data_IF_395190888919
#
_entry.id   IF_395190888919
#
_cell.length_a   1.000
_cell.length_b   1.000
_cell.length_c   1.000
_cell.angle_alpha   90.00
_cell.angle_beta   90.00
_cell.angle_gamma   90.00
#
_symmetry.space_group_name_H-M   'P 1'
#
loop_
_entity.id
_entity.type
_entity.pdbx_description
1 polymer ?
#
# COMPACT_ATOMS: atom_id res chain seq x y z
N UNK A 1 -54.05 -18.27 50.52
CA UNK A 1 -54.64 -18.38 51.57
C UNK A 1 -54.52 -20.06 51.56
N UNK A 2 -53.19 -20.70 51.58
CA UNK A 2 -53.67 -21.88 51.95
C UNK A 2 -52.91 -22.32 53.47
N UNK A 3 -53.04 -21.99 54.59
CA UNK A 3 -52.57 -22.62 55.68
C UNK A 3 -54.44 -22.65 56.93
N UNK A 4 -54.51 -23.97 56.67
CA UNK A 4 -55.58 -24.69 57.66
C UNK A 4 -56.12 -25.87 57.85
N UNK A 5 -56.20 -26.78 58.27
CA UNK A 5 -55.98 -28.25 58.37
C UNK A 5 -57.62 -28.86 57.51
N UNK A 6 -57.49 -29.68 57.88
CA UNK A 6 -58.32 -31.49 56.32
C UNK A 6 -59.90 -30.33 56.29
N UNK A 7 -60.10 -30.10 55.62
CA UNK A 7 -61.78 -29.44 54.96
C UNK A 7 -62.19 -28.24 55.12
N UNK A 8 -62.26 -27.52 54.03
CA UNK A 8 -62.58 -26.05 53.89
C UNK A 8 -61.93 -25.28 54.18
N UNK A 9 -61.82 -24.25 52.66
CA UNK A 9 -60.47 -23.52 52.73
C UNK A 9 -61.17 -22.06 52.70
N UNK A 10 -62.64 -21.69 52.65
CA UNK A 10 -63.49 -20.44 52.85
C UNK A 10 -63.92 -20.33 54.46
N UNK A 11 -64.44 -21.47 54.82
CA UNK A 11 -65.35 -20.84 56.17
C UNK A 11 -66.56 -20.14 55.98
N UNK A 12 -66.73 -19.60 54.65
CA UNK A 12 -67.33 -18.47 53.92
C UNK A 12 -68.74 -19.34 52.45
N UNK A 13 -69.51 -18.89 52.94
CA UNK A 13 -70.29 -19.42 52.13
C UNK A 13 -70.91 -18.55 50.88
N UNK A 14 -70.00 -18.97 49.92
CA UNK A 14 -70.14 -17.96 48.83
C UNK A 14 -71.22 -18.46 47.74
N UNK A 15 -71.83 -19.46 48.12
CA UNK A 15 -73.16 -20.03 47.24
C UNK A 15 -73.75 -18.86 46.85
N UNK A 16 -74.23 -19.10 45.30
CA UNK A 16 -75.40 -17.91 44.94
C UNK A 16 -76.31 -18.72 44.61
N UNK A 17 -77.50 -17.84 43.68
CA UNK A 17 -78.46 -18.43 42.93
C UNK A 17 -78.43 -18.77 41.59
N UNK A 18 -78.11 -19.59 40.88
CA UNK A 18 -78.60 -19.16 39.87
C UNK A 18 -79.49 -20.28 39.15
N UNK A 19 -80.06 -19.34 37.91
CA UNK A 19 -81.03 -19.30 37.85
C UNK A 19 -81.64 -19.85 36.19
N UNK A 20 -80.38 -20.36 35.51
CA UNK A 20 -80.46 -21.67 34.61
C UNK A 20 -80.03 -23.11 35.25
N UNK A 21 -79.81 -23.42 34.11
CA UNK A 21 -79.58 -25.13 34.24
C UNK A 21 -80.50 -26.10 34.98
N UNK A 22 -80.11 -27.04 34.88
CA UNK A 22 -80.88 -28.00 35.74
C UNK A 22 -80.22 -28.78 36.83
N UNK A 23 -80.67 -28.96 37.93
CA UNK A 23 -80.50 -29.63 39.16
C UNK A 23 -80.37 -31.06 38.97
N UNK A 24 -79.02 -31.39 38.53
CA UNK A 24 -78.67 -33.49 39.04
C UNK A 24 -78.58 -33.73 40.19
N UNK A 25 -78.57 -34.64 40.68
CA UNK A 25 -78.13 -35.81 42.14
C UNK A 25 -77.15 -36.02 41.63
N UNK A 26 -75.87 -36.30 42.74
CA UNK A 26 -74.38 -36.55 42.41
C UNK A 26 -74.32 -38.03 41.80
N UNK A 27 -75.43 -38.69 42.14
CA UNK A 27 -75.77 -40.40 41.63
C UNK A 27 -76.11 -39.84 39.99
N UNK A 28 -77.17 -39.31 39.77
CA UNK A 28 -77.06 -39.15 38.54
C UNK A 28 -75.88 -38.22 37.10
N UNK A 29 -75.47 -37.73 38.19
CA UNK A 29 -73.90 -36.78 37.46
C UNK A 29 -73.19 -37.97 37.32
N UNK A 30 -72.85 -38.84 37.77
CA UNK A 30 -71.81 -40.16 38.02
C UNK A 30 -72.28 -41.11 37.02
N UNK A 31 -73.19 -41.93 37.19
CA UNK A 31 -74.00 -41.98 35.78
C UNK A 31 -73.66 -41.72 34.67
N UNK A 32 -73.89 -40.29 34.24
CA UNK A 32 -74.04 -39.97 32.80
C UNK A 32 -72.87 -39.26 32.43
N UNK A 33 -71.45 -39.38 33.47
CA UNK A 33 -70.34 -38.85 33.16
C UNK A 33 -69.55 -40.59 32.80
N UNK A 34 -70.15 -41.42 33.42
CA UNK A 34 -69.77 -42.82 33.25
C UNK A 34 -67.77 -42.95 33.56
N UNK A 35 -67.58 -44.39 34.12
CA UNK A 35 -66.19 -45.14 35.32
C UNK A 35 -65.13 -44.55 34.20
N UNK A 36 -65.30 -44.12 33.46
CA UNK A 36 -63.58 -43.94 32.97
C UNK A 36 -63.51 -42.31 32.44
N UNK A 37 -64.25 -41.44 32.82
CA UNK A 37 -64.24 -40.05 32.54
C UNK A 37 -62.75 -39.25 33.30
N UNK A 38 -63.03 -40.37 34.74
CA UNK A 38 -61.79 -40.01 35.44
C UNK A 38 -60.27 -40.37 34.80
N UNK A 39 -60.00 -41.63 34.36
CA UNK A 39 -58.83 -42.11 33.47
C UNK A 39 -58.44 -41.13 32.30
N UNK A 40 -59.41 -40.29 31.62
CA UNK A 40 -59.49 -39.37 30.45
C UNK A 40 -59.06 -38.15 30.98
N UNK A 41 -59.82 -37.37 32.23
CA UNK A 41 -58.93 -36.22 32.98
C UNK A 41 -57.59 -36.59 33.45
N UNK A 42 -57.10 -37.50 34.12
CA UNK A 42 -55.88 -37.79 34.89
C UNK A 42 -54.98 -38.00 33.25
N UNK A 43 -55.73 -38.78 32.13
CA UNK A 43 -54.82 -37.94 31.49
C UNK A 43 -54.15 -37.05 30.23
N UNK A 44 -55.00 -36.42 30.62
CA UNK A 44 -55.08 -34.76 30.28
C UNK A 44 -53.48 -33.75 30.52
N UNK A 45 -53.03 -34.35 31.29
CA UNK A 45 -51.97 -33.40 32.17
C UNK A 45 -52.36 -32.16 32.34
N UNK A 46 -53.49 -31.83 33.14
CA UNK A 46 -53.94 -30.41 33.43
C UNK A 46 -54.86 -30.91 34.62
N UNK A 47 -54.63 -30.12 35.53
CA UNK A 47 -55.49 -30.08 36.92
C UNK A 47 -57.60 -29.95 36.78
N UNK A 48 -58.14 -30.61 36.73
CA UNK A 48 -59.79 -30.40 36.28
C UNK A 48 -60.62 -31.01 37.32
N UNK A 49 -61.60 -30.21 37.14
CA UNK A 49 -62.90 -30.90 38.06
C UNK A 49 -64.24 -30.47 37.16
N UNK A 50 -65.08 -31.58 37.45
CA UNK A 50 -66.79 -30.73 37.22
C UNK A 50 -67.33 -30.61 38.61
N UNK A 51 -68.46 -29.20 38.57
CA UNK A 51 -69.10 -29.11 39.00
C UNK A 51 -70.53 -28.91 38.56
N UNK A 52 -71.53 -29.57 40.24
CA UNK A 52 -72.76 -29.34 39.79
C UNK A 52 -73.35 -27.59 39.68
N UNK A 53 -74.89 -27.57 39.23
CA UNK A 53 -75.01 -25.77 39.39
C UNK A 53 -75.06 -25.61 40.91
N UNK A 54 -75.34 -26.35 42.03
CA UNK A 54 -75.16 -26.07 43.27
C UNK A 54 -73.92 -26.04 43.85
N UNK A 55 -72.84 -25.48 42.81
CA UNK A 55 -71.01 -25.40 43.32
C UNK A 55 -70.71 -26.53 44.01
N UNK A 56 -70.99 -28.03 44.44
CA UNK A 56 -70.46 -28.64 44.39
C UNK A 56 -69.27 -29.66 43.57
N UNK A 57 -68.43 -29.95 44.57
CA UNK A 57 -67.50 -31.23 43.19
C UNK A 57 -67.55 -32.29 43.21
N UNK A 58 -68.09 -32.46 41.92
CA UNK A 58 -68.70 -34.20 41.71
C UNK A 58 -67.75 -35.04 40.99
N UNK A 59 -66.39 -33.96 40.70
CA UNK A 59 -65.27 -35.04 39.96
C UNK A 59 -63.98 -34.25 39.92
N UNK A 60 -62.93 -34.94 40.36
CA UNK A 60 -62.26 -34.26 40.24
C UNK A 60 -61.03 -35.10 39.86
N UNK A 61 -59.97 -34.77 39.48
CA UNK A 61 -58.31 -35.68 38.69
C UNK A 61 -57.53 -36.13 39.85
N UNK A 62 -57.00 -36.20 39.77
CA UNK A 62 -55.10 -36.23 40.71
C UNK A 62 -54.61 -35.36 41.20
N UNK A 63 -54.08 -34.89 39.74
CA UNK A 63 -53.74 -33.13 39.72
C UNK A 63 -54.59 -31.91 40.25
N UNK A 64 -56.15 -32.41 40.16
CA UNK A 64 -56.82 -31.34 40.89
C UNK A 64 -56.56 -31.20 42.11
N UNK A 65 -56.78 -32.68 42.95
CA UNK A 65 -56.72 -32.85 44.53
C UNK A 65 -55.34 -32.37 44.83
N UNK A 66 -54.57 -32.58 44.08
CA UNK A 66 -53.01 -31.72 44.28
C UNK A 66 -52.83 -30.11 44.79
N UNK A 67 -53.77 -29.99 43.32
CA UNK A 67 -53.53 -28.34 43.25
C UNK A 67 -54.76 -27.70 44.38
N UNK A 68 -55.99 -28.52 44.71
CA UNK A 68 -56.67 -27.77 45.61
C UNK A 68 -56.40 -27.84 47.12
N UNK A 69 -55.30 -29.49 47.39
CA UNK A 69 -54.98 -29.55 48.52
C UNK A 69 -56.41 -30.12 49.92
N UNK A 70 -57.28 -30.50 49.14
CA UNK A 70 -58.55 -31.06 49.55
C UNK A 70 -59.45 -31.92 48.84
N UNK A 71 -59.80 -33.15 49.14
CA UNK A 71 -60.34 -34.69 48.30
C UNK A 71 -61.54 -34.40 48.32
N UNK A 72 -62.30 -33.68 47.14
CA UNK A 72 -63.78 -33.33 47.27
C UNK A 72 -64.60 -34.69 46.49
N UNK A 73 -63.86 -35.50 45.74
CA UNK A 73 -64.88 -36.40 45.35
C UNK A 73 -65.45 -37.13 46.25
N UNK A 74 -67.03 -37.69 46.40
CA UNK A 74 -67.35 -38.43 47.26
C UNK A 74 -67.26 -37.54 48.30
N UNK A 75 -67.40 -36.80 49.10
CA UNK A 75 -68.16 -35.59 49.89
C UNK A 75 -68.46 -34.42 49.51
N UNK A 76 -69.96 -34.76 49.29
CA UNK A 76 -70.80 -33.79 48.84
C UNK A 76 -71.13 -32.79 49.76
N UNK A 77 -70.13 -32.38 50.66
CA UNK A 77 -69.93 -30.70 51.34
C UNK A 77 -68.62 -30.30 51.04
N UNK A 78 -67.95 -30.61 50.00
CA UNK A 78 -67.07 -29.84 49.43
C UNK A 78 -67.44 -28.96 47.77
N UNK A 79 -67.25 -27.81 48.13
CA UNK A 79 -67.98 -26.95 47.17
C UNK A 79 -66.39 -26.38 46.33
N UNK A 80 -66.63 -25.92 45.26
CA UNK A 80 -65.76 -25.22 44.26
C UNK A 80 -64.58 -23.94 44.75
N UNK A 81 -65.38 -23.46 45.80
CA UNK A 81 -65.04 -22.48 47.11
C UNK A 81 -64.03 -22.84 48.16
N UNK A 82 -64.19 -24.14 48.22
CA UNK A 82 -63.86 -24.73 49.33
C UNK A 82 -62.56 -25.32 49.32
N UNK A 83 -62.51 -25.37 47.57
CA UNK A 83 -60.87 -25.80 47.23
C UNK A 83 -60.32 -24.19 46.39
N UNK A 84 -61.13 -23.30 45.90
CA UNK A 84 -60.36 -22.68 45.35
C UNK A 84 -61.61 -21.23 45.80
N UNK A 85 -61.27 -19.96 46.28
CA UNK A 85 -61.91 -18.79 46.10
C UNK A 85 -61.09 -17.83 45.84
N UNK A 86 -61.46 -17.09 44.82
CA UNK A 86 -60.90 -15.41 45.02
C UNK A 86 -62.11 -14.70 45.13
N UNK A 87 -62.05 -13.84 46.25
CA UNK A 87 -63.01 -13.17 46.56
C UNK A 87 -63.67 -11.79 46.07
N UNK A 88 -63.06 -11.63 44.78
CA UNK A 88 -62.72 -10.67 43.70
C UNK A 88 -64.44 -11.51 42.71
N UNK A 89 -64.64 -12.96 42.75
CA UNK A 89 -64.91 -13.41 41.82
C UNK A 89 -66.01 -14.71 42.29
N UNK A 90 -65.57 -15.01 43.64
CA UNK A 90 -66.44 -15.89 44.41
C UNK A 90 -67.64 -15.08 44.77
N UNK A 91 -69.05 -15.50 44.49
CA UNK A 91 -70.02 -14.73 45.05
C UNK A 91 -70.29 -13.47 44.24
N UNK A 92 -69.56 -13.19 42.92
CA UNK A 92 -70.33 -11.93 42.35
C UNK A 92 -70.70 -12.60 40.99
N UNK A 93 -71.39 -11.46 40.21
CA UNK A 93 -71.88 -11.59 39.26
C UNK A 93 -70.39 -12.35 37.98
N UNK A 94 -69.27 -12.11 38.50
CA UNK A 94 -68.10 -12.38 37.64
C UNK A 94 -67.98 -13.98 37.76
N UNK A 95 -68.32 -14.52 38.72
CA UNK A 95 -68.07 -16.16 39.19
C UNK A 95 -68.26 -16.58 37.95
N UNK A 96 -67.49 -17.72 37.12
CA UNK A 96 -67.44 -18.50 36.19
C UNK A 96 -68.73 -19.49 35.87
N UNK A 97 -69.46 -20.34 36.67
CA UNK A 97 -70.68 -20.76 36.64
C UNK A 97 -71.83 -19.78 36.41
N UNK A 98 -71.63 -18.68 36.88
CA UNK A 98 -72.76 -17.63 36.62
C UNK A 98 -72.74 -16.99 35.48
N UNK A 99 -71.11 -16.97 35.28
CA UNK A 99 -71.50 -16.29 33.59
C UNK A 99 -71.86 -17.45 32.09
N UNK A 100 -71.14 -18.85 33.01
CA UNK A 100 -71.60 -20.01 32.04
C UNK A 100 -73.26 -20.25 31.85
N UNK A 101 -73.51 -20.26 33.11
CA UNK A 101 -74.99 -20.58 33.26
C UNK A 101 -75.98 -19.64 33.31
N UNK A 102 -75.88 -18.44 33.78
CA UNK A 102 -77.06 -17.43 34.07
C UNK A 102 -77.27 -16.85 32.24
N UNK A 103 -75.89 -16.33 31.96
CA UNK A 103 -74.90 -15.88 31.16
C UNK A 103 -75.52 -16.51 29.74
N UNK A 104 -75.09 -17.80 29.42
CA UNK A 104 -75.02 -18.67 28.13
C UNK A 104 -74.09 -18.53 27.88
N UNK A 105 -72.76 -17.87 28.30
CA UNK A 105 -71.83 -18.38 27.51
C UNK A 105 -70.79 -20.03 27.68
N UNK A 106 -70.96 -20.23 26.04
CA UNK A 106 -70.47 -21.81 26.06
C UNK A 106 -68.99 -21.77 26.07
N UNK A 107 -67.68 -20.99 26.54
CA UNK A 107 -66.50 -20.96 27.25
C UNK A 107 -66.11 -19.63 27.82
N UNK A 108 -65.48 -19.91 28.99
CA UNK A 108 -64.71 -18.70 29.52
C UNK A 108 -63.15 -19.58 29.70
N UNK A 109 -61.94 -18.86 29.24
CA UNK A 109 -60.74 -18.85 29.26
C UNK A 109 -59.70 -17.60 29.55
N UNK A 110 -59.28 -17.56 30.73
CA UNK A 110 -58.94 -16.85 31.24
C UNK A 110 -57.65 -17.39 31.78
N UNK A 111 -56.07 -16.24 31.76
CA UNK A 111 -55.05 -16.50 32.60
C UNK A 111 -55.00 -16.29 34.06
N UNK A 112 -55.02 -16.76 34.84
CA UNK A 112 -55.00 -16.68 36.54
C UNK A 112 -53.90 -16.88 37.30
N UNK A 113 -53.28 -16.16 38.23
CA UNK A 113 -52.25 -16.51 38.81
C UNK A 113 -52.87 -17.70 40.25
N UNK A 114 -52.14 -18.91 40.55
CA UNK A 114 -53.22 -19.78 41.18
C UNK A 114 -51.69 -20.31 42.17
N UNK A 115 -51.91 -19.82 43.34
CA UNK A 115 -51.24 -20.39 44.81
C UNK A 115 -51.40 -21.90 44.95
N UNK A 116 -50.91 -22.26 44.74
CA UNK A 116 -50.61 -24.24 44.71
C UNK A 116 -50.50 -23.86 45.88
N UNK A 117 -50.51 -25.45 46.61
CA UNK A 117 -50.68 -26.12 48.00
C UNK A 117 -49.36 -25.76 48.52
N UNK A 118 -48.11 -26.04 48.17
CA UNK A 118 -47.00 -25.67 48.27
C UNK A 118 -46.18 -24.16 48.53
N UNK A 119 -47.50 -23.23 48.18
CA UNK A 119 -47.25 -21.68 48.55
C UNK A 119 -46.52 -21.28 47.19
N UNK A 120 -46.44 -22.15 45.96
CA UNK A 120 -46.06 -21.23 44.57
C UNK A 120 -46.47 -20.67 44.11
N UNK A 121 -46.77 -19.45 43.37
CA UNK A 121 -47.41 -18.18 42.23
C UNK A 121 -47.39 -19.69 40.84
N UNK A 122 -48.55 -20.17 40.41
CA UNK A 122 -48.17 -20.92 39.23
C UNK A 122 -49.28 -20.45 37.96
N UNK A 123 -48.30 -19.27 36.95
CA UNK A 123 -49.53 -19.04 36.25
C UNK A 123 -50.53 -19.91 35.38
N UNK A 124 -51.40 -19.65 35.22
CA UNK A 124 -52.79 -20.86 34.93
C UNK A 124 -53.43 -20.46 33.84
N UNK A 125 -53.71 -21.25 32.98
CA UNK A 125 -55.05 -21.28 31.98
C UNK A 125 -56.01 -21.47 32.46
N UNK A 126 -57.06 -21.26 32.50
CA UNK A 126 -58.71 -21.77 33.31
C UNK A 126 -59.42 -21.55 32.26
N UNK A 127 -59.82 -23.00 31.93
CA UNK A 127 -60.82 -23.27 30.78
C UNK A 127 -62.00 -23.42 31.49
N UNK A 128 -62.86 -22.89 31.46
CA UNK A 128 -63.96 -23.32 32.35
C UNK A 128 -65.44 -23.63 31.01
N UNK A 129 -65.61 -24.56 30.95
CA UNK A 129 -67.12 -25.13 29.46
C UNK A 129 -68.64 -25.84 30.47
N UNK A 130 -69.84 -25.79 30.00
CA UNK A 130 -70.76 -25.93 30.22
C UNK A 130 -70.38 -27.60 29.55
N UNK A 131 -71.43 -28.56 30.63
CA UNK A 131 -71.46 -29.52 30.21
C UNK A 131 -73.14 -29.82 29.94
N UNK A 132 -73.43 -30.30 29.11
CA UNK A 132 -75.11 -30.24 28.87
C UNK A 132 -75.73 -31.85 28.38
N UNK A 133 -76.79 -31.39 28.61
CA UNK A 133 -77.83 -32.84 28.51
C UNK A 133 -78.24 -33.08 27.00
N UNK A 134 -78.90 -34.27 26.78
CA UNK A 134 -79.55 -34.37 25.33
C UNK A 134 -80.91 -33.03 24.83
N UNK A 135 -81.29 -32.81 26.07
CA UNK A 135 -82.35 -31.48 25.50
C UNK A 135 -81.31 -29.95 25.47
N UNK A 136 -79.77 -29.97 25.65
CA UNK A 136 -78.94 -28.70 25.61
C UNK A 136 -79.37 -27.79 27.13
N UNK A 137 -79.85 -28.26 27.92
CA UNK A 137 -79.48 -27.78 29.82
C UNK A 137 -78.01 -28.03 30.34
N UNK A 138 -77.61 -27.09 30.78
CA UNK A 138 -76.80 -26.94 31.60
C UNK A 138 -77.06 -27.64 32.60
N UNK A 139 -76.14 -29.06 32.73
CA UNK A 139 -76.38 -30.18 33.94
C UNK A 139 -75.06 -30.05 35.27
N UNK A 140 -73.99 -29.42 34.51
CA UNK A 140 -72.55 -29.52 35.00
C UNK A 140 -71.96 -28.08 34.27
N UNK A 141 -70.33 -27.90 34.91
CA UNK A 141 -69.34 -27.08 34.08
C UNK A 141 -67.92 -27.71 34.78
N UNK A 142 -67.31 -28.20 33.85
CA UNK A 142 -66.24 -28.70 34.02
C UNK A 142 -65.11 -27.43 33.80
N UNK A 143 -64.18 -27.86 34.51
CA UNK A 143 -62.90 -26.54 34.90
C UNK A 143 -61.56 -26.93 35.00
N UNK A 144 -61.05 -26.47 33.58
CA UNK A 144 -59.35 -27.19 33.65
C UNK A 144 -58.38 -26.02 34.09
N UNK A 145 -57.77 -26.45 34.72
CA UNK A 145 -56.70 -25.20 35.29
C UNK A 145 -55.08 -25.78 34.38
N UNK A 146 -54.74 -25.36 33.73
CA UNK A 146 -53.48 -25.49 32.96
C UNK A 146 -52.22 -24.61 33.17
N UNK A 147 -51.26 -25.57 34.34
CA UNK A 147 -50.10 -24.72 34.29
C UNK A 147 -48.98 -24.43 32.76
N UNK A 148 -49.13 -22.78 32.90
CA UNK A 148 -48.51 -22.35 31.68
C UNK A 148 -47.07 -21.47 31.81
N UNK A 149 -46.73 -21.97 33.05
CA UNK A 149 -45.19 -21.21 33.64
C UNK A 149 -44.01 -21.42 32.15
N UNK A 150 -44.11 -23.10 32.07
CA UNK A 150 -42.61 -23.44 30.77
C UNK A 150 -43.56 -22.57 29.50
N UNK A 151 -44.79 -22.46 29.05
CA UNK A 151 -44.87 -21.87 28.28
C UNK A 151 -44.62 -20.17 27.81
N UNK A 152 -44.83 -19.61 29.37
CA UNK A 152 -44.49 -18.07 29.61
C UNK A 152 -42.85 -18.30 29.64
N UNK A 153 -42.29 -18.79 30.04
CA UNK A 153 -40.70 -18.85 30.03
C UNK A 153 -40.37 -18.96 28.76
N UNK A 154 -41.01 -20.12 27.96
CA UNK A 154 -40.21 -19.78 26.36
C UNK A 154 -41.07 -19.10 25.44
N UNK A 155 -41.49 -18.12 26.02
CA UNK A 155 -42.46 -17.15 25.07
C UNK A 155 -41.26 -16.44 25.20
N UNK A 156 -41.02 -15.83 26.56
CA UNK A 156 -40.21 -14.62 27.01
C UNK A 156 -38.98 -14.93 26.65
N UNK A 157 -38.16 -16.31 26.89
CA UNK A 157 -36.85 -16.17 26.24
C UNK A 157 -36.99 -16.32 24.64
N UNK A 158 -37.64 -16.72 23.93
CA UNK A 158 -38.19 -16.27 22.14
C UNK A 158 -37.86 -14.79 22.21
N UNK A 159 -38.60 -14.21 22.61
CA UNK A 159 -39.10 -12.57 22.27
C UNK A 159 -37.69 -11.50 22.70
N UNK A 160 -37.08 -12.40 24.05
CA UNK A 160 -35.41 -12.04 23.88
C UNK A 160 -34.41 -12.21 23.06
N UNK A 161 -34.19 -13.40 22.72
CA UNK A 161 -33.53 -13.83 21.43
C UNK A 161 -34.01 -13.60 20.12
N UNK A 162 -35.27 -12.83 19.68
CA UNK A 162 -36.28 -11.89 18.65
C UNK A 162 -35.66 -10.74 19.00
N UNK A 163 -35.52 -9.92 20.06
CA UNK A 163 -35.12 -8.55 19.94
C UNK A 163 -33.35 -8.64 20.17
N UNK A 164 -32.87 -9.59 20.51
CA UNK A 164 -31.47 -9.49 20.15
C UNK A 164 -30.90 -9.68 18.90
N UNK A 165 -32.03 -10.79 18.05
CA UNK A 165 -31.47 -10.77 16.76
C UNK A 165 -31.68 -9.35 15.91
N UNK A 166 -32.83 -8.83 16.20
CA UNK A 166 -33.54 -7.59 15.22
C UNK A 166 -31.78 -6.41 15.94
N UNK A 167 -31.51 -6.42 16.87
CA UNK A 167 -30.46 -5.67 16.78
C UNK A 167 -29.44 -6.05 16.48
N UNK A 168 -29.00 -7.11 16.11
CA UNK A 168 -27.76 -7.62 15.77
C UNK A 168 -27.61 -7.32 14.07
N UNK A 169 -29.22 -7.95 13.32
CA UNK A 169 -29.50 -7.55 11.84
C UNK A 169 -29.53 -6.21 11.75
N UNK A 170 -29.68 -5.27 12.37
CA UNK A 170 -28.91 -3.57 12.20
C UNK A 170 -28.04 -3.77 12.36
N UNK A 171 -26.97 -3.92 12.85
CA UNK A 171 -25.72 -4.05 12.92
C UNK A 171 -24.78 -4.60 11.91
N UNK A 172 -25.07 -5.46 11.53
CA UNK A 172 -25.05 -6.41 9.82
C UNK A 172 -25.44 -5.08 8.61
N UNK A 173 -26.74 -5.05 8.97
CA UNK A 173 -26.97 -3.91 7.81
C UNK A 173 -26.12 -2.52 7.38
N UNK A 174 -25.87 -1.93 8.99
CA UNK A 174 -24.52 -1.28 9.11
C UNK A 174 -23.52 -1.24 8.37
N UNK A 175 -22.81 -2.22 9.05
CA UNK A 175 -21.15 -2.33 8.64
C UNK A 175 -21.70 -3.11 6.92
N UNK A 176 -22.56 -3.74 6.57
CA UNK A 176 -22.64 -3.94 5.02
C UNK A 176 -22.29 -2.84 4.02
N UNK A 177 -23.35 -1.79 4.60
CA UNK A 177 -23.49 -0.61 4.07
C UNK A 177 -22.13 0.56 4.18
N UNK A 178 -20.96 0.12 5.10
CA UNK A 178 -19.92 1.17 5.37
C UNK A 178 -18.83 0.03 4.79
N UNK A 179 -19.34 -1.02 4.72
CA UNK A 179 -17.97 -1.74 3.68
C UNK A 179 -18.22 -1.22 2.07
N UNK A 180 -19.25 -1.31 1.41
CA UNK A 180 -19.43 -0.76 0.57
C UNK A 180 -18.96 0.47 -0.02
N UNK A 181 -19.06 1.54 1.11
CA UNK A 181 -18.78 2.95 0.77
C UNK A 181 -17.07 2.93 0.70
N UNK A 182 -16.69 2.55 1.44
CA UNK A 182 -15.72 2.05 1.46
C UNK A 182 -14.51 1.08 0.55
N UNK A 183 -15.18 0.34 0.05
CA UNK A 183 -14.80 -0.21 -1.37
C UNK A 183 -14.94 1.11 -2.17
N UNK A 184 -15.72 1.45 -2.48
CA UNK A 184 -16.16 2.56 -3.51
C UNK A 184 -15.22 3.27 -3.00
N UNK A 185 -14.62 3.91 -2.22
CA UNK A 185 -13.48 4.86 -1.55
C UNK A 185 -12.42 4.54 -2.08
N UNK A 186 -11.96 3.54 -1.89
CA UNK A 186 -10.63 2.82 -1.94
C UNK A 186 -10.27 2.32 -3.48
N UNK A 187 -11.73 1.92 -4.07
CA UNK A 187 -11.47 1.56 -5.77
C UNK A 187 -11.31 3.00 -6.56
N UNK A 188 -11.38 4.24 -5.88
CA UNK A 188 -10.81 5.34 -6.43
C UNK A 188 -9.64 5.76 -6.46
N UNK A 189 -9.41 5.33 -4.81
CA UNK A 189 -7.82 5.77 -4.43
C UNK A 189 -7.02 4.87 -5.36
N UNK A 190 -7.21 3.63 -5.81
CA UNK A 190 -6.63 2.57 -6.34
C UNK A 190 -6.57 2.95 -7.85
N UNK A 191 -7.48 4.11 -8.47
CA UNK A 191 -7.08 4.21 -9.96
C UNK A 191 -6.31 5.68 -10.17
N UNK A 192 -6.58 6.65 -8.72
CA UNK A 192 -5.00 7.26 -8.96
C UNK A 192 -3.81 6.86 -8.56
N UNK A 193 -3.69 5.75 -7.59
CA UNK A 193 -2.49 4.79 -7.56
C UNK A 193 -1.96 4.01 -9.35
N UNK A 194 -3.18 3.48 -10.42
CA UNK A 194 -2.55 3.11 -11.66
C UNK A 194 -1.91 4.63 -12.58
N UNK A 195 -3.23 5.80 -12.07
CA UNK A 195 -2.26 7.10 -13.03
C UNK A 195 -0.98 7.27 -12.85
N UNK A 196 -0.57 7.19 -11.17
CA UNK A 196 0.79 7.43 -10.92
C UNK A 196 2.11 6.46 -11.40
N UNK A 197 1.25 4.95 -11.65
CA UNK A 197 2.21 3.80 -12.55
C UNK A 197 2.27 4.05 -13.91
N UNK A 198 1.08 4.62 -14.41
CA UNK A 198 1.64 5.04 -15.98
C UNK A 198 2.30 6.24 -16.42
N UNK A 199 2.56 7.23 -15.21
CA UNK A 199 3.34 7.85 -15.00
C UNK A 199 5.05 7.87 -15.23
N UNK A 200 5.06 6.68 -13.97
CA UNK A 200 6.19 6.19 -13.73
C UNK A 200 7.34 5.17 -14.80
N UNK A 201 6.23 4.39 -15.42
CA UNK A 201 6.39 4.08 -16.76
C UNK A 201 6.66 4.83 -17.79
N UNK A 202 6.03 5.63 -18.52
CA UNK A 202 6.64 6.88 -19.42
C UNK A 202 8.21 7.58 -18.78
N UNK A 203 8.29 8.01 -17.13
CA UNK A 203 9.29 8.25 -16.79
C UNK A 203 10.83 7.39 -16.82
N UNK A 204 10.04 5.30 -16.90
CA UNK A 204 11.51 4.65 -17.04
C UNK A 204 11.68 5.01 -18.69
N UNK A 205 11.03 4.67 -19.19
CA UNK A 205 11.05 5.42 -21.05
C UNK A 205 12.02 6.30 -21.64
N UNK A 206 11.40 7.48 -20.58
CA UNK A 206 12.65 8.69 -20.67
C UNK A 206 14.13 8.51 -20.84
N UNK A 207 13.90 7.88 -19.03
CA UNK A 207 15.32 7.43 -18.54
C UNK A 207 16.06 6.59 -19.09
N UNK A 208 15.87 5.24 -20.01
CA UNK A 208 15.91 4.17 -21.16
C UNK A 208 16.68 5.36 -22.31
N UNK A 209 15.84 5.71 -23.07
CA UNK A 209 16.14 7.11 -24.02
C UNK A 209 17.30 7.72 -23.48
N UNK A 210 17.53 8.54 -22.72
CA UNK A 210 18.48 9.50 -22.36
C UNK A 210 19.36 8.35 -22.10
N UNK A 211 19.81 7.29 -21.34
CA UNK A 211 20.72 6.19 -21.46
C UNK A 211 21.35 5.98 -22.33
N UNK A 212 20.50 5.66 -23.77
CA UNK A 212 21.54 5.16 -24.76
C UNK A 212 21.84 6.69 -25.49
N UNK A 213 21.34 7.74 -25.14
CA UNK A 213 21.81 9.14 -26.01
C UNK A 213 23.12 9.14 -25.25
N UNK A 214 23.64 9.38 -23.80
CA UNK A 214 24.39 9.38 -22.98
C UNK A 214 26.01 8.24 -23.66
N UNK A 215 25.35 7.00 -23.87
CA UNK A 215 25.97 6.14 -24.32
C UNK A 215 26.25 6.47 -25.87
N UNK A 216 26.15 6.95 -26.62
CA UNK A 216 26.14 7.33 -27.64
C UNK A 216 27.32 8.35 -27.74
N UNK A 217 26.75 9.40 -26.93
CA UNK A 217 27.78 10.79 -26.65
C UNK A 217 29.09 10.03 -25.73
N UNK A 218 28.67 9.23 -24.71
CA UNK A 218 30.32 8.85 -24.33
C UNK A 218 31.29 7.82 -25.19
N UNK A 219 30.63 7.09 -26.41
CA UNK A 219 31.42 6.62 -27.38
C UNK A 219 32.14 7.68 -28.05
N UNK A 220 31.14 8.64 -28.94
CA UNK A 220 31.99 9.91 -29.41
C UNK A 220 33.08 10.90 -28.52
N UNK A 221 32.60 10.30 -27.70
CA UNK A 221 34.04 11.09 -26.68
C UNK A 221 34.75 10.76 -26.67
N UNK A 222 34.99 9.34 -26.21
CA UNK A 222 36.11 8.58 -26.15
C UNK A 222 36.92 8.25 -27.52
N UNK A 223 36.40 8.30 -28.85
CA UNK A 223 36.67 8.29 -29.97
C UNK A 223 37.30 9.20 -30.35
N UNK A 224 37.09 10.66 -30.56
CA UNK A 224 37.51 11.89 -30.01
C UNK A 224 39.19 12.17 -29.05
N UNK A 225 38.69 11.29 -28.04
CA UNK A 225 39.80 11.61 -27.09
C UNK A 225 41.01 10.72 -27.17
N UNK A 226 40.70 9.39 -28.21
CA UNK A 226 41.93 8.60 -28.82
C UNK A 226 42.36 9.21 -29.60
N UNK A 227 41.57 9.65 -30.86
CA UNK A 227 42.45 10.86 -31.79
C UNK A 227 42.80 11.85 -31.19
N UNK A 228 42.79 12.43 -30.13
CA UNK A 228 43.71 13.47 -29.78
C UNK A 228 44.71 13.37 -29.18
N UNK A 229 44.85 11.66 -28.58
CA UNK A 229 46.48 11.15 -28.28
C UNK A 229 47.07 10.52 -29.24
N UNK A 230 46.51 10.38 -30.26
CA UNK A 230 47.15 9.90 -31.63
C UNK A 230 47.94 11.11 -32.45
N UNK A 231 46.87 12.34 -32.46
CA UNK A 231 47.61 13.33 -32.63
C UNK A 231 48.75 14.07 -32.15
N UNK A 232 48.64 13.60 -30.93
CA UNK A 232 49.71 14.34 -30.14
C UNK A 232 50.95 13.32 -30.12
N UNK A 233 50.83 12.21 -30.11
CA UNK A 233 51.94 11.09 -30.43
C UNK A 233 52.62 11.38 -31.77
N UNK A 234 51.84 11.65 -33.04
CA UNK A 234 52.55 11.82 -34.29
C UNK A 234 53.43 13.63 -33.97
N UNK A 235 52.62 14.67 -33.38
CA UNK A 235 53.42 15.77 -32.68
C UNK A 235 54.30 15.50 -32.56
N UNK A 236 54.58 14.93 -31.57
CA UNK A 236 55.85 14.60 -30.53
C UNK A 236 56.88 13.69 -31.76
N UNK A 237 56.65 13.15 -32.65
CA UNK A 237 57.21 12.61 -33.43
C UNK A 237 58.01 13.67 -34.39
N UNK A 238 57.32 14.43 -34.67
CA UNK A 238 57.41 15.89 -35.80
C UNK A 238 58.60 16.89 -35.34
N UNK A 239 58.44 16.60 -33.82
CA UNK A 239 58.96 17.82 -33.14
C UNK A 239 60.98 17.19 -32.49
N UNK A 240 60.80 15.60 -32.68
CA UNK A 240 62.09 14.93 -32.33
C UNK A 240 62.40 15.19 -34.09
N UNK A 241 62.18 15.11 -35.05
CA UNK A 241 62.37 15.68 -36.06
C UNK A 241 63.41 16.89 -36.38
N UNK A 242 62.81 18.09 -35.93
CA UNK A 242 63.07 19.65 -36.12
C UNK A 242 64.31 19.09 -34.80
N UNK A 243 64.17 19.00 -33.42
CA UNK A 243 65.31 18.67 -32.84
C UNK A 243 66.39 18.06 -33.67
N UNK A 244 66.70 17.08 -34.39
CA UNK A 244 67.49 16.64 -34.84
C UNK A 244 67.98 17.21 -35.81
N UNK A 245 67.18 17.98 -36.49
CA UNK A 245 67.63 18.81 -38.17
C UNK A 245 68.26 20.04 -37.28
N UNK A 246 67.55 20.53 -36.22
CA UNK A 246 68.33 21.88 -35.30
C UNK A 246 69.94 21.42 -35.29
N UNK A 247 69.80 20.38 -34.35
CA UNK A 247 71.52 19.38 -34.31
C UNK A 247 72.28 19.81 -35.09
N UNK A 248 71.51 19.17 -36.49
CA UNK A 248 72.69 19.17 -37.29
C UNK A 248 73.07 20.19 -38.29
N UNK A 249 71.99 21.55 -38.03
CA UNK A 249 72.15 22.95 -38.15
C UNK A 249 73.49 23.57 -37.51
N UNK A 250 73.47 23.18 -36.11
CA UNK A 250 74.39 23.64 -35.15
C UNK A 250 75.92 22.98 -35.78
N UNK A 251 76.05 21.43 -36.05
CA UNK A 251 77.19 20.79 -36.41
C UNK A 251 77.70 21.39 -37.93
N UNK A 252 76.66 22.03 -38.38
CA UNK A 252 77.35 22.78 -39.76
C UNK A 252 77.83 24.10 -39.53
N UNK A 253 77.10 24.89 -38.91
CA UNK A 253 77.93 26.25 -38.67
C UNK A 253 78.79 25.88 -37.66
N UNK A 254 79.00 25.20 -36.57
CA UNK A 254 80.66 24.92 -36.32
C UNK A 254 81.80 24.55 -37.48
N UNK A 255 81.57 23.60 -38.33
CA UNK A 255 82.32 23.48 -39.47
C UNK A 255 82.56 24.59 -40.41
N UNK A 256 81.68 25.47 -40.56
CA UNK A 256 81.71 26.85 -41.14
C UNK A 256 82.81 27.34 -40.24
N UNK A 257 82.55 27.44 -39.36
CA UNK A 257 83.52 28.53 -37.99
C UNK A 257 84.80 27.94 -38.68
N UNK A 258 84.81 26.53 -38.46
CA UNK A 258 86.56 25.85 -38.46
C UNK A 258 86.91 26.37 -39.93
N UNK A 259 86.26 26.27 -40.79
CA UNK A 259 86.93 26.71 -42.66
C UNK A 259 87.34 28.44 -42.54
N UNK A 260 86.30 29.27 -41.53
CA UNK A 260 86.43 30.67 -41.78
C UNK A 260 87.83 31.15 -40.87
N UNK A 261 88.02 29.96 -39.71
CA UNK A 261 89.26 30.32 -38.95
C UNK A 261 90.42 29.70 -40.00
N UNK A 262 89.87 28.90 -41.19
CA UNK A 262 91.34 28.45 -41.94
C UNK A 262 91.91 29.58 -42.71
N UNK A 263 90.26 30.62 -43.03
CA UNK A 263 90.87 31.94 -44.25
C UNK A 263 91.42 33.07 -43.75
N UNK A 264 90.91 33.34 -42.26
CA UNK A 264 91.87 34.09 -41.37
C UNK A 264 93.08 34.10 -41.27
N UNK A 265 93.51 32.71 -41.10
CA UNK A 265 94.66 32.28 -40.96
C UNK A 265 95.77 32.83 -42.48
N UNK A 266 95.22 32.12 -43.47
CA UNK A 266 95.48 32.47 -44.63
C UNK A 266 95.55 34.01 -45.08
N UNK A 267 94.29 35.08 -44.91
CA UNK A 267 94.48 36.55 -44.83
C UNK A 267 95.71 36.90 -43.95
N UNK A 268 95.82 36.53 -42.68
CA UNK A 268 97.12 37.19 -42.33
C UNK A 268 98.63 37.12 -43.30
N UNK A 269 98.57 35.45 -43.53
CA UNK A 269 99.92 35.51 -44.53
C UNK A 269 100.20 36.35 -45.39
N UNK A 270 98.81 36.64 -46.35
CA UNK A 270 98.69 37.20 -47.04
C UNK A 270 99.00 39.01 -47.10
N UNK A 271 98.55 39.56 -45.52
CA UNK A 271 99.17 40.73 -45.20
C UNK A 271 101.08 40.89 -44.65
N UNK A 272 100.78 39.50 -44.26
CA UNK A 272 102.91 39.28 -44.13
C UNK A 272 103.68 39.99 -45.27
N UNK A 273 102.86 38.82 -46.53
CA UNK A 273 103.60 38.68 -47.87
C UNK A 273 103.23 39.82 -48.58
N UNK A 274 102.09 40.34 -48.54
CA UNK A 274 102.03 42.03 -49.10
C UNK A 274 102.84 43.15 -47.84
N UNK A 275 103.03 43.25 -46.77
CA UNK A 275 104.24 44.10 -45.63
C UNK A 275 105.33 43.60 -46.18
N UNK A 276 106.04 42.35 -46.53
CA UNK A 276 107.56 41.74 -47.39
C UNK A 276 107.42 42.40 -48.67
N UNK A 277 106.45 42.62 -49.27
CA UNK A 277 106.86 42.99 -50.68
C UNK A 277 106.65 44.41 -51.12
N UNK A 278 105.89 45.07 -50.31
CA UNK A 278 106.20 46.73 -49.61
C UNK A 278 107.07 47.11 -49.72
N UNK A 279 107.57 46.59 -48.44
CA UNK A 279 109.33 46.75 -47.97
C UNK A 279 110.12 46.37 -49.40
N UNK A 280 110.22 45.27 -50.05
CA UNK A 280 111.12 44.36 -51.00
C UNK A 280 111.29 46.05 -51.86
N UNK A 281 109.81 46.48 -52.34
CA UNK A 281 109.16 47.19 -53.54
C UNK A 281 110.27 48.60 -52.82
N UNK A 282 109.79 49.46 -52.36
CA UNK A 282 110.46 50.20 -51.30
C UNK A 282 111.86 50.07 -51.73
N UNK A 283 112.76 49.19 -50.92
CA UNK A 283 114.45 49.33 -51.32
C UNK A 283 114.50 49.01 -52.35
N UNK A 284 113.81 48.39 -53.55
CA UNK A 284 114.19 48.84 -54.53
C UNK A 284 114.31 49.49 -55.22
N UNK A 285 112.90 50.66 -54.85
CA UNK A 285 112.88 52.61 -55.59
C UNK A 285 113.77 52.55 -55.02
N UNK A 286 114.38 52.94 -53.59
CA UNK A 286 115.60 53.52 -53.21
C UNK A 286 116.83 53.22 -53.66
N UNK A 287 117.15 51.93 -54.24
CA UNK A 287 118.64 51.35 -54.93
C UNK A 287 118.16 52.14 -56.43
N UNK A 288 117.44 52.56 -56.92
CA UNK A 288 116.88 52.51 -58.49
C UNK A 288 117.42 54.06 -58.47
N UNK A 289 116.85 54.79 -57.39
CA UNK A 289 117.16 56.47 -57.19
C UNK A 289 118.84 56.52 -56.83
N UNK A 290 119.53 55.71 -56.22
CA UNK A 290 120.39 55.85 -56.19
C UNK A 290 121.46 55.87 -57.48
N UNK A 291 120.96 54.50 -58.41
CA UNK A 291 121.77 54.36 -59.69
C UNK A 291 120.94 55.89 -60.72
N UNK A 292 120.84 56.74 -60.26
CA UNK A 292 120.32 57.95 -61.15
C UNK A 292 119.88 57.48 -62.49
N UNK A 293 120.36 58.26 -63.73
CA UNK A 293 119.68 57.31 -65.02
C UNK A 293 119.54 56.12 -65.49
N UNK A 294 120.81 55.20 -65.17
CA UNK A 294 120.05 54.12 -65.48
C UNK A 294 119.23 53.35 -64.38
N UNK A 295 118.53 53.73 -63.13
CA UNK A 295 117.98 52.94 -62.46
C UNK A 295 116.32 53.53 -62.98
N UNK A 296 115.91 54.23 -63.92
CA UNK A 296 115.12 54.98 -64.10
C UNK A 296 113.92 53.75 -64.43
N UNK A 297 114.37 53.06 -64.88
CA UNK A 297 113.34 51.86 -65.60
C UNK A 297 113.10 50.66 -64.65
N UNK A 298 113.93 50.94 -63.57
CA UNK A 298 113.53 49.88 -62.50
C UNK A 298 113.01 50.79 -61.13
N UNK A 299 112.99 52.22 -61.11
CA UNK A 299 112.26 52.75 -60.42
C UNK A 299 110.75 53.02 -60.44
N UNK A 300 110.30 52.41 -61.80
CA UNK A 300 108.77 52.56 -62.26
C UNK A 300 108.20 51.12 -61.72
N UNK A 301 109.43 50.29 -62.33
CA UNK A 301 108.49 48.26 -61.84
C UNK A 301 108.52 49.07 -59.96
N UNK A 302 109.82 48.98 -59.39
CA UNK A 302 109.36 49.22 -58.02
C UNK A 302 108.59 50.08 -57.78
N UNK A 303 108.01 51.38 -58.29
CA UNK A 303 107.02 51.68 -57.93
C UNK A 303 105.47 51.23 -58.16
N UNK A 304 105.69 50.53 -59.36
CA UNK A 304 104.23 49.55 -59.94
C UNK A 304 103.92 48.06 -58.96
N UNK A 305 105.46 47.46 -58.20
CA UNK A 305 105.08 46.45 -57.62
C UNK A 305 104.42 46.51 -55.60
N UNK A 306 105.24 48.33 -55.49
CA UNK A 306 104.88 48.90 -54.02
C UNK A 306 103.60 48.86 -54.55
N UNK A 307 102.65 49.69 -55.15
CA UNK A 307 101.22 49.83 -55.82
C UNK A 307 100.54 48.31 -55.48
N UNK A 308 100.98 47.59 -56.26
CA UNK A 308 100.28 46.07 -56.04
C UNK A 308 99.96 45.46 -54.92
N UNK A 309 101.47 45.80 -53.99
CA UNK A 309 101.85 45.19 -52.60
C UNK A 309 100.66 45.85 -51.93
N UNK A 310 100.25 47.42 -51.96
CA UNK A 310 99.50 48.35 -51.26
C UNK A 310 97.97 48.15 -51.15
N UNK A 311 97.67 47.68 -52.62
CA UNK A 311 96.54 47.19 -53.16
C UNK A 311 96.20 45.80 -52.57
N UNK A 312 96.96 44.44 -52.68
CA UNK A 312 97.33 43.51 -52.40
C UNK A 312 96.71 43.38 -50.04
N UNK A 313 97.34 44.49 -49.92
CA UNK A 313 96.90 44.69 -48.56
C UNK A 313 95.43 45.28 -48.00
N UNK A 314 95.26 45.96 -48.92
CA UNK A 314 93.83 46.85 -48.75
C UNK A 314 93.11 45.77 -49.18
N UNK A 315 93.07 44.85 -50.41
CA UNK A 315 92.19 43.50 -50.01
C UNK A 315 92.16 42.65 -49.34
N UNK A 316 93.05 42.35 -48.29
CA UNK A 316 93.04 41.62 -47.70
C UNK A 316 92.50 41.91 -46.32
N UNK A 317 92.63 43.37 -45.83
CA UNK A 317 91.87 43.93 -44.68
C UNK A 317 90.00 44.10 -45.32
N UNK A 318 89.92 43.88 -46.09
CA UNK A 318 88.83 43.77 -46.89
C UNK A 318 88.16 42.23 -46.80
N UNK A 319 89.05 41.32 -46.82
CA UNK A 319 88.68 40.19 -46.46
C UNK A 319 88.24 39.73 -45.11
N UNK A 320 89.32 40.37 -44.75
CA UNK A 320 89.54 40.01 -42.71
C UNK A 320 88.26 40.67 -42.58
N UNK A 321 87.51 42.01 -43.02
CA UNK A 321 86.30 42.17 -42.31
C UNK A 321 84.91 42.17 -42.87
N UNK A 322 85.24 40.53 -43.68
CA UNK A 322 83.99 39.75 -44.18
C UNK A 322 84.15 38.53 -43.45
N UNK A 323 85.31 38.04 -43.14
CA UNK A 323 86.00 36.95 -42.26
C UNK A 323 85.21 37.19 -40.61
N UNK A 324 85.21 38.21 -39.98
CA UNK A 324 84.85 38.70 -38.91
C UNK A 324 83.18 38.66 -39.08
N UNK A 325 82.96 39.12 -40.34
CA UNK A 325 80.87 39.46 -40.43
C UNK A 325 80.78 38.36 -40.06
N UNK A 326 81.58 37.46 -40.94
CA UNK A 326 80.44 35.99 -41.11
C UNK A 326 80.66 35.00 -39.86
N UNK A 327 81.90 35.70 -38.99
CA UNK A 327 82.13 34.71 -37.58
C UNK A 327 80.69 35.04 -36.62
N UNK A 328 80.56 36.10 -36.97
CA UNK A 328 79.64 37.14 -35.90
C UNK A 328 78.12 37.03 -36.15
N UNK A 329 78.01 36.65 -37.42
CA UNK A 329 76.73 36.02 -37.98
C UNK A 329 76.19 34.48 -37.64
N UNK A 330 77.26 33.72 -37.48
CA UNK A 330 77.86 32.47 -37.09
C UNK A 330 77.56 32.02 -35.74
N UNK A 331 77.95 33.14 -35.01
CA UNK A 331 77.87 32.73 -33.67
C UNK A 331 76.05 33.51 -33.35
N UNK A 332 75.72 34.53 -33.62
CA UNK A 332 74.29 34.81 -33.60
C UNK A 332 73.33 33.95 -33.99
N UNK A 333 73.42 32.96 -34.83
CA UNK A 333 72.92 32.01 -35.44
C UNK A 333 72.95 30.98 -34.70
N UNK A 334 73.72 30.67 -33.90
CA UNK A 334 74.11 29.58 -32.56
C UNK A 334 73.47 30.08 -31.78
N UNK A 335 73.45 31.34 -31.37
CA UNK A 335 72.81 31.43 -30.03
C UNK A 335 71.19 31.39 -30.08
N UNK A 336 70.87 31.93 -31.53
CA UNK A 336 69.01 31.94 -32.12
C UNK A 336 68.75 30.16 -31.52
N UNK A 337 69.86 29.51 -32.41
CA UNK A 337 69.53 28.15 -32.59
C UNK A 337 68.79 27.78 -30.99
N UNK A 338 69.94 27.98 -29.82
CA UNK A 338 70.34 27.32 -28.86
C UNK A 338 68.50 27.73 -28.23
N UNK A 339 68.17 29.32 -28.40
CA UNK A 339 67.04 29.96 -28.01
C UNK A 339 65.62 28.79 -28.67
N UNK A 340 65.89 28.93 -30.00
CA UNK A 340 64.84 27.64 -30.34
C UNK A 340 64.72 26.57 -29.80
N UNK A 341 65.49 25.81 -30.08
CA UNK A 341 65.96 24.54 -29.02
C UNK A 341 65.15 24.15 -27.68
N UNK A 342 65.10 25.20 -26.99
CA UNK A 342 65.15 25.58 -25.55
C UNK A 342 63.24 25.71 -26.05
N UNK A 343 62.63 26.45 -26.57
CA UNK A 343 61.44 26.53 -27.36
C UNK A 343 61.24 25.08 -27.62
N UNK A 344 61.54 24.38 -28.36
CA UNK A 344 60.78 23.20 -28.96
C UNK A 344 61.26 22.11 -27.87
N UNK A 345 61.92 22.32 -26.98
CA UNK A 345 61.40 21.08 -25.69
C UNK A 345 60.58 21.47 -24.28
N UNK A 346 60.46 22.46 -24.51
CA UNK A 346 59.21 23.89 -23.82
C UNK A 346 57.84 22.63 -24.76
N UNK A 347 57.93 23.19 -26.15
CA UNK A 347 56.57 22.63 -26.75
C UNK A 347 56.46 21.08 -26.72
N UNK A 348 57.62 20.23 -26.51
CA UNK A 348 57.54 18.75 -26.64
C UNK A 348 56.67 18.38 -25.90
N UNK A 349 57.29 18.98 -24.07
CA UNK A 349 56.49 18.44 -22.55
C UNK A 349 55.17 19.12 -23.13
N UNK A 350 54.67 20.30 -23.79
CA UNK A 350 53.46 20.80 -24.04
C UNK A 350 52.53 19.70 -23.94
N UNK A 351 53.01 19.08 -25.43
CA UNK A 351 52.37 18.06 -26.09
C UNK A 351 52.41 16.61 -25.35
N UNK A 352 53.26 16.23 -24.81
CA UNK A 352 53.20 15.15 -24.15
C UNK A 352 52.08 15.20 -23.05
N UNK A 353 52.23 16.42 -22.55
CA UNK A 353 50.75 16.45 -21.79
C UNK A 353 49.41 16.54 -21.54
N UNK A 354 49.73 17.06 -23.08
CA UNK A 354 48.33 17.39 -24.20
C UNK A 354 47.51 15.64 -24.06
N UNK A 355 48.63 14.84 -24.51
CA UNK A 355 48.66 13.20 -24.66
C UNK A 355 48.61 12.61 -23.94
N UNK A 356 48.63 12.79 -22.37
CA UNK A 356 48.52 12.19 -21.27
C UNK A 356 47.03 12.72 -20.86
N UNK A 357 46.85 13.90 -21.27
CA UNK A 357 45.40 14.34 -20.58
C UNK A 357 44.39 14.01 -21.46
N UNK A 358 44.41 13.41 -22.99
CA UNK A 358 43.62 12.97 -23.72
C UNK A 358 43.36 11.60 -23.63
N UNK A 359 44.25 10.89 -22.53
CA UNK A 359 44.36 9.13 -22.15
C UNK A 359 43.60 9.42 -21.29
N UNK A 360 43.49 10.25 -20.09
CA UNK A 360 42.80 10.42 -18.93
C UNK A 360 41.06 10.62 -19.20
N UNK A 361 41.35 11.59 -20.04
CA UNK A 361 39.63 11.92 -20.52
C UNK A 361 39.04 10.53 -21.29
N UNK A 362 39.95 9.44 -21.80
CA UNK A 362 39.51 8.73 -22.58
C UNK A 362 39.13 7.61 -21.60
N UNK A 363 39.90 7.13 -20.03
CA UNK A 363 40.08 6.37 -19.00
C UNK A 363 38.18 6.73 -18.64
N UNK A 364 38.20 8.08 -18.30
CA UNK A 364 37.39 8.67 -17.31
C UNK A 364 35.95 8.65 -18.49
N UNK A 365 36.33 8.84 -19.44
CA UNK A 365 34.45 8.72 -20.12
C UNK A 365 34.28 7.17 -20.42
N UNK A 366 35.39 6.03 -20.42
CA UNK A 366 34.93 4.74 -20.01
C UNK A 366 34.14 4.30 -18.93
N UNK A 367 34.98 4.88 -17.86
CA UNK A 367 34.13 4.44 -16.56
C UNK A 367 32.91 5.62 -16.15
N UNK A 368 32.54 6.56 -17.31
CA UNK A 368 30.97 7.04 -17.69
C UNK A 368 30.32 6.22 -18.21
N UNK A 369 30.51 5.65 -19.43
CA UNK A 369 29.98 4.44 -19.89
C UNK A 369 29.48 2.99 -19.10
N UNK A 370 30.75 2.60 -18.62
CA UNK A 370 30.24 1.99 -17.44
C UNK A 370 29.29 2.13 -16.44
N UNK A 371 29.51 3.14 -16.49
CA UNK A 371 27.81 3.97 -15.20
C UNK A 371 26.80 4.09 -16.06
N UNK A 372 26.77 4.14 -17.36
CA UNK A 372 25.22 4.46 -18.02
C UNK A 372 25.12 2.51 -18.28
N UNK A 373 25.84 2.10 -18.40
CA UNK A 373 25.41 0.47 -18.52
C UNK A 373 24.51 0.33 -17.39
N UNK A 374 25.48 0.22 -15.97
CA UNK A 374 24.06 -0.11 -14.78
C UNK A 374 23.08 0.75 -14.96
N UNK A 375 22.90 2.20 -15.23
CA UNK A 375 21.77 2.56 -15.47
C UNK A 375 20.91 1.93 -16.28
N UNK A 376 21.34 1.62 -17.21
CA UNK A 376 20.09 0.98 -18.27
C UNK A 376 19.67 -0.47 -17.69
N UNK A 377 20.48 -0.86 -16.99
CA UNK A 377 20.01 -2.29 -16.03
C UNK A 377 19.07 -2.52 -15.09
N UNK A 378 19.81 -1.36 -14.18
CA UNK A 378 18.07 -0.23 -13.23
C UNK A 378 17.15 -0.25 -14.02
N UNK A 379 17.27 0.52 -15.12
CA UNK A 379 15.83 0.71 -15.85
C UNK A 379 15.05 -0.52 -16.43
N UNK A 380 15.85 -0.94 -16.89
CA UNK A 380 14.86 -2.08 -17.01
C UNK A 380 14.50 -3.38 -15.92
N UNK A 381 15.16 -3.47 -14.87
CA UNK A 381 14.57 -3.81 -13.48
C UNK A 381 13.31 -2.92 -13.04
N UNK A 382 13.21 -1.80 -13.20
CA UNK A 382 12.19 -0.73 -12.76
C UNK A 382 10.88 -0.90 -13.80
N UNK A 383 11.08 -1.22 -15.20
CA UNK A 383 10.43 -1.30 -16.09
C UNK A 383 9.74 -2.78 -15.66
N UNK A 384 9.87 -4.10 -15.37
CA UNK A 384 9.62 -5.19 -14.71
C UNK A 384 9.09 -5.19 -13.76
N UNK A 385 9.54 -4.13 -12.65
CA UNK A 385 9.11 -4.03 -11.44
C UNK A 385 7.34 -3.15 -11.76
N UNK A 386 6.81 -2.59 -12.49
CA UNK A 386 6.35 -0.98 -12.98
C UNK A 386 5.09 -2.11 -13.38
N UNK A 387 5.74 -2.86 -14.11
CA UNK A 387 4.08 -3.61 -15.13
C UNK A 387 3.82 -4.86 -13.95
N UNK A 388 4.59 -5.23 -12.98
CA UNK A 388 4.03 -5.99 -11.55
C UNK A 388 3.20 -5.33 -11.07
N UNK A 389 3.32 -4.12 -10.36
CA UNK A 389 2.55 -3.18 -9.72
C UNK A 389 1.32 -2.50 -10.90
N UNK A 390 1.29 -2.49 -11.88
CA UNK A 390 0.19 -2.15 -12.80
C UNK A 390 -0.32 -3.93 -12.49
N UNK A 391 -0.42 -4.85 -12.80
CA UNK A 391 -0.65 -6.20 -12.49
C UNK A 391 -1.72 -6.17 -10.73
N UNK A 392 -1.02 -5.55 -10.07
CA UNK A 392 -1.12 -6.00 -8.95
C UNK A 392 -2.54 -4.54 -8.73
N UNK A 393 -2.07 -3.58 -9.13
CA UNK A 393 -3.36 -2.50 -8.94
C UNK A 393 -4.67 -3.00 -10.02
N UNK A 394 -4.59 -3.99 -11.12
CA UNK A 394 -5.35 -3.90 -11.57
C UNK A 394 -6.58 -5.58 -10.71
N UNK A 395 -5.31 -6.46 -10.37
CA UNK A 395 -6.17 -7.41 -9.71
C UNK A 395 -6.92 -6.91 -8.33
N UNK A 396 -6.51 -5.51 -7.76
CA UNK A 396 -6.89 -4.75 -6.24
C UNK A 396 -7.95 -4.13 -6.71
N UNK A 397 -8.04 -3.57 -8.14
CA UNK A 397 -9.47 -2.95 -8.53
C UNK A 397 -10.51 -3.70 -8.76
N UNK A 398 -10.53 -5.49 -8.91
CA UNK A 398 -11.18 -6.40 -9.04
C UNK A 398 -11.60 -6.73 -7.91
N UNK A 399 -10.45 -6.84 -6.66
CA UNK A 399 -10.98 -6.89 -5.65
C UNK A 399 -12.04 -6.40 -4.61
N UNK A 400 -11.95 -4.68 -5.02
CA UNK A 400 -12.89 -3.85 -4.48
C UNK A 400 -14.09 -4.14 -5.03
N UNK A 401 -14.20 -4.25 -6.46
CA UNK A 401 -15.27 -4.54 -7.29
C UNK A 401 -16.35 -6.07 -6.12
N UNK A 402 -15.47 -7.40 -6.09
CA UNK A 402 -15.86 -7.78 -5.71
C UNK A 402 -15.92 -7.79 -3.70
N UNK A 403 -15.61 -7.42 -3.26
CA UNK A 403 -16.06 -6.69 -1.87
C UNK A 403 -16.97 -5.97 -1.92
N UNK A 404 -17.54 -4.81 -3.18
CA UNK A 404 -18.62 -4.14 -3.05
C UNK A 404 -19.69 -5.06 -3.20
N UNK A 405 -20.07 -6.19 -4.17
CA UNK A 405 -20.76 -6.82 -4.58
C UNK A 405 -21.31 -8.30 -3.43
N UNK A 406 -19.92 -8.27 -2.37
CA UNK A 406 -20.96 -9.39 -1.32
C UNK A 406 -20.89 -8.38 -0.04
N UNK A 407 -20.90 -6.97 0.17
CA UNK A 407 -21.83 -6.33 0.82
C UNK A 407 -23.00 -6.40 0.63
N UNK A 408 -22.96 -6.05 -1.07
CA UNK A 408 -24.63 -6.17 -1.36
C UNK A 408 -25.34 -7.43 -1.11
N UNK A 409 -24.82 -8.26 -1.47
CA UNK A 409 -25.73 -10.24 -0.87
C UNK A 409 -25.94 -9.82 0.34
N UNK A 410 -24.63 -9.67 1.24
CA UNK A 410 -25.07 -9.71 2.79
C UNK A 410 -26.31 -8.55 3.00
N UNK A 411 -26.33 -7.58 2.78
CA UNK A 411 -27.90 -6.57 2.46
C UNK A 411 -28.57 -7.00 2.88
N UNK A 412 -28.77 -7.42 1.54
CA UNK A 412 -29.96 -8.30 0.59
C UNK A 412 -30.31 -9.45 1.48
N UNK A 413 -29.71 -10.75 1.87
CA UNK A 413 -29.93 -11.69 3.07
C UNK A 413 -30.24 -11.18 4.14
N UNK A 414 -29.63 -9.84 4.36
CA UNK A 414 -29.98 -9.50 6.17
C UNK A 414 -31.62 -8.44 6.06
N UNK A 415 -31.57 -8.15 5.04
CA UNK A 415 -33.26 -7.87 4.81
C UNK A 415 -34.08 -8.49 5.09
N UNK A 416 -33.79 -9.97 4.19
CA UNK A 416 -34.59 -11.41 4.62
C UNK A 416 -34.74 -12.25 6.10
N UNK A 417 -33.63 -11.50 6.70
CA UNK A 417 -33.78 -12.51 7.60
C UNK A 417 -34.26 -11.32 8.75
N UNK A 418 -34.62 -9.95 8.77
CA UNK A 418 -34.95 -9.18 9.10
C UNK A 418 -36.84 -9.05 9.07
N UNK A 419 -37.02 -9.95 7.80
CA UNK A 419 -38.55 -10.09 7.58
C UNK A 419 -38.65 -11.46 7.92
N UNK A 420 -38.04 -12.29 8.35
CA UNK A 420 -38.31 -13.29 9.09
C UNK A 420 -38.37 -13.35 10.42
N UNK A 421 -37.38 -12.52 11.28
CA UNK A 421 -37.23 -12.09 12.83
C UNK A 421 -38.84 -11.57 12.83
N UNK A 422 -39.14 -10.37 12.17
CA UNK A 422 -40.58 -9.98 11.91
C UNK A 422 -42.12 -10.79 12.10
N UNK A 423 -41.53 -12.12 11.04
CA UNK A 423 -42.86 -13.12 11.28
C UNK A 423 -42.67 -13.70 12.41
N UNK A 424 -41.29 -14.11 13.34
CA UNK A 424 -41.16 -14.89 14.39
C UNK A 424 -41.77 -14.32 15.53
N UNK A 425 -41.63 -12.27 15.59
CA UNK A 425 -42.05 -11.70 17.00
C UNK A 425 -43.65 -11.66 16.94
N UNK A 426 -43.95 -11.80 15.37
CA UNK A 426 -45.68 -11.57 15.52
C UNK A 426 -46.26 -13.14 15.90
N UNK A 427 -45.61 -14.08 15.19
CA UNK A 427 -46.22 -15.57 15.97
C UNK A 427 -46.28 -15.57 17.48
N UNK A 428 -44.68 -15.36 17.77
CA UNK A 428 -44.69 -15.31 19.78
C UNK A 428 -45.67 -14.26 19.93
N UNK A 429 -45.66 -12.89 19.71
CA UNK A 429 -46.93 -12.20 19.96
C UNK A 429 -48.84 -12.90 19.84
N UNK A 430 -48.93 -13.48 19.06
CA UNK A 430 -50.08 -14.68 18.70
C UNK A 430 -49.81 -15.68 19.91
N UNK A 431 -48.77 -16.42 20.36
CA UNK A 431 -49.14 -17.21 21.11
C UNK A 431 -49.19 -16.75 23.01
N UNK A 432 -48.75 -15.34 23.15
CA UNK A 432 -49.53 -14.77 24.19
C UNK A 432 -50.83 -13.99 24.15
N UNK A 433 -51.26 -13.94 22.99
CA UNK A 433 -52.57 -13.17 22.72
C UNK A 433 -53.71 -14.55 22.68
N UNK A 434 -53.36 -15.78 22.44
CA UNK A 434 -54.27 -16.89 22.41
C UNK A 434 -54.78 -17.03 24.20
N UNK A 435 -54.08 -16.64 25.07
CA UNK A 435 -54.14 -16.95 26.02
C UNK A 435 -54.92 -16.01 27.16
N UNK A 436 -55.51 -14.50 26.29
CA UNK A 436 -56.67 -13.80 26.27
C UNK A 436 -57.36 -13.64 25.39
N UNK A 437 -58.32 -14.36 25.65
CA UNK A 437 -59.79 -14.27 25.35
C UNK A 437 -60.53 -14.17 26.71
N UNK A 438 -59.92 -12.86 27.55
CA UNK A 438 -60.11 -12.58 28.33
C UNK A 438 -60.65 -11.33 28.73
N UNK A 439 -61.79 -10.47 27.63
CA UNK A 439 -62.62 -9.24 28.39
C UNK A 439 -63.95 -9.93 29.10
N UNK A 440 -63.46 -9.83 30.46
CA UNK A 440 -64.53 -10.01 31.55
C UNK A 440 -64.12 -9.10 32.43
#
# INVERSE_FOLDING_TARGET
MATQEQGTTSGTDYSQVISGGAEKSHEELRELFGSNIRTIMDSTGAAMRILDTNFNVVLENSLMKELGGVEAEGNDAVKCYDQFCNPEVCGTDNCTMKQLVDHGRDEIRVEVEKESYDGRIVPTELVVRPLRDEDGTVVAISETFRDISHLKEATGSIKHSVDELKATSRDVAYNSQDISRLSSEKHRAIQDVSTEVSSLSATVEEIAATADEVEEISENARDAAVQGEDEAEETISIIDDIQYSAKDVTTKIARLNESVHEIEEIVEVINEIADQTNLLALNASIEAARAGDAGSGFAVVAEEVKSLAEESKDRASEIESLVDSVLDHSEETVETLGETNEVIQTGSTKVQNAGQTFKEIAEVVEHATDGIVEVARATDEQAASTEQIASMVDETVDGFEQVAREAEDIAAANEEQMSQIEQISGEVDRMNELDIQSNL
#
